data_IF_697450982547
#
_entry.id   IF_697450982547
#
_cell.length_a   1.000
_cell.length_b   1.000
_cell.length_c   1.000
_cell.angle_alpha   90.00
_cell.angle_beta   90.00
_cell.angle_gamma   90.00
#
_symmetry.space_group_name_H-M   'P 1'
#
loop_
_entity.id
_entity.type
_entity.pdbx_description
1 polymer ?
#
# COMPACT_ATOMS: atom_id res chain seq x y z
N UNK A 1 -9.96 -43.32 43.86
CA UNK A 1 -9.29 -43.18 42.47
C UNK A 1 -10.52 -43.19 41.67
N UNK A 2 -11.43 -42.34 41.62
CA UNK A 2 -11.19 -40.81 41.48
C UNK A 2 -10.27 -40.86 40.14
N UNK A 3 -10.96 -40.40 39.01
CA UNK A 3 -11.96 -39.27 38.53
C UNK A 3 -12.71 -39.20 37.21
N UNK A 4 -13.80 -39.15 36.83
CA UNK A 4 -14.65 -38.83 35.90
C UNK A 4 -13.66 -38.41 34.60
N UNK A 5 -14.60 -38.82 33.45
CA UNK A 5 -14.30 -37.51 32.23
C UNK A 5 -15.56 -37.59 31.35
N UNK A 6 -16.33 -36.85 31.86
CA UNK A 6 -17.58 -36.29 30.71
C UNK A 6 -16.92 -35.77 29.57
N UNK A 7 -17.20 -35.34 28.55
CA UNK A 7 -17.58 -33.98 27.48
C UNK A 7 -17.53 -34.38 26.44
N UNK A 8 -19.26 -34.10 25.71
CA UNK A 8 -19.06 -33.67 24.46
C UNK A 8 -18.47 -31.85 23.91
N UNK A 9 -18.79 -32.33 22.63
CA UNK A 9 -18.45 -31.05 21.80
C UNK A 9 -18.50 -30.88 20.87
N UNK A 10 -18.37 -30.47 19.69
CA UNK A 10 -17.97 -29.40 18.68
C UNK A 10 -16.46 -30.12 17.62
N UNK A 11 -17.02 -30.32 16.74
CA UNK A 11 -15.79 -29.87 15.43
C UNK A 11 -16.38 -28.46 15.25
N UNK A 12 -15.30 -28.09 15.39
CA UNK A 12 -15.09 -26.27 14.71
C UNK A 12 -15.31 -26.74 13.29
N UNK A 13 -16.44 -25.78 12.57
CA UNK A 13 -16.65 -25.13 11.18
C UNK A 13 -15.85 -24.99 10.63
N UNK A 14 -15.22 -25.85 9.36
CA UNK A 14 -14.30 -24.71 8.63
C UNK A 14 -15.12 -24.23 8.25
N UNK A 15 -15.14 -22.38 8.56
CA UNK A 15 -15.08 -21.32 7.90
C UNK A 15 -15.00 -21.73 6.75
N UNK A 16 -15.97 -21.64 5.98
CA UNK A 16 -16.24 -21.34 3.92
C UNK A 16 -15.74 -19.83 4.27
N UNK A 17 -14.45 -19.57 4.12
CA UNK A 17 -13.29 -18.77 3.65
C UNK A 17 -13.57 -18.64 2.22
N UNK A 18 -14.84 -17.70 1.86
CA UNK A 18 -14.92 -16.80 0.34
C UNK A 18 -14.16 -16.84 -0.39
N UNK A 19 -13.29 -17.30 -0.90
CA UNK A 19 -12.30 -16.95 -1.76
C UNK A 19 -12.77 -15.79 -2.91
N UNK A 20 -12.93 -14.56 -2.41
CA UNK A 20 -13.59 -13.70 -3.46
C UNK A 20 -12.30 -13.68 -4.52
N UNK A 21 -12.93 -14.36 -5.51
CA UNK A 21 -12.25 -14.34 -6.77
C UNK A 21 -12.84 -12.99 -7.64
N UNK A 22 -11.50 -11.91 -7.53
CA UNK A 22 -11.41 -11.36 -8.45
C UNK A 22 -11.81 -11.11 -9.90
N UNK A 23 -13.24 -10.98 -10.48
CA UNK A 23 -13.06 -11.42 -11.90
C UNK A 23 -12.99 -10.51 -12.79
N UNK A 24 -11.11 -9.84 -12.68
CA UNK A 24 -10.35 -9.10 -13.10
C UNK A 24 -11.48 -7.20 -12.74
N UNK A 25 -11.60 -7.22 -11.68
CA UNK A 25 -12.29 -5.62 -11.50
C UNK A 25 -11.81 -5.39 -10.30
N UNK A 26 -10.77 -3.97 -10.18
CA UNK A 26 -9.94 -4.33 -9.56
C UNK A 26 -10.56 -3.40 -8.29
N UNK A 27 -11.44 -2.49 -8.52
CA UNK A 27 -12.51 -2.07 -7.59
C UNK A 27 -13.79 -2.40 -7.79
N UNK A 28 -14.02 -3.10 -6.53
CA UNK A 28 -15.66 -3.82 -6.24
C UNK A 28 -16.33 -2.37 -5.67
N UNK A 29 -17.81 -2.16 -6.26
CA UNK A 29 -19.04 -1.46 -6.00
C UNK A 29 -19.72 -2.07 -4.95
N UNK A 30 -19.96 -1.63 -3.32
CA UNK A 30 -21.06 -2.30 -2.93
C UNK A 30 -22.93 -2.11 -3.40
N UNK A 31 -23.25 -2.38 -3.28
CA UNK A 31 -24.61 -2.11 -3.52
C UNK A 31 -25.34 -0.87 -3.28
N UNK A 32 -24.98 -0.47 -1.94
CA UNK A 32 -24.91 0.72 -1.33
C UNK A 32 -24.46 2.16 -2.15
N UNK A 33 -23.17 1.73 -2.40
CA UNK A 33 -22.62 2.49 -3.04
C UNK A 33 -22.93 3.03 -4.49
N UNK A 34 -23.38 1.77 -5.02
CA UNK A 34 -23.81 1.40 -6.82
C UNK A 34 -25.23 2.20 -6.67
N UNK A 35 -26.02 2.15 -6.03
CA UNK A 35 -27.11 3.13 -5.75
C UNK A 35 -27.29 4.35 -5.46
N UNK A 36 -26.20 5.07 -4.51
CA UNK A 36 -25.72 6.09 -4.78
C UNK A 36 -25.54 6.85 -5.62
N UNK A 37 -24.49 6.13 -6.42
CA UNK A 37 -23.80 6.29 -7.45
C UNK A 37 -24.58 6.82 -8.55
N UNK A 38 -25.37 5.80 -8.92
CA UNK A 38 -26.39 5.93 -9.78
C UNK A 38 -27.58 7.06 -9.60
N UNK A 39 -27.86 7.23 -8.22
CA UNK A 39 -28.51 8.34 -7.75
C UNK A 39 -28.07 9.03 -8.31
N UNK A 40 -26.97 10.13 -8.02
CA UNK A 40 -26.04 11.45 -8.31
C UNK A 40 -26.16 11.25 -10.03
N UNK A 41 -25.42 10.15 -10.42
CA UNK A 41 -25.23 10.60 -11.85
C UNK A 41 -26.21 10.77 -12.42
N UNK A 42 -27.69 10.47 -12.47
CA UNK A 42 -29.29 10.41 -13.10
C UNK A 42 -29.56 12.37 -12.76
N UNK A 43 -28.99 12.89 -11.79
CA UNK A 43 -28.96 14.05 -11.73
C UNK A 43 -27.92 15.01 -12.60
N UNK A 44 -27.17 14.66 -13.27
CA UNK A 44 -26.48 14.99 -14.45
C UNK A 44 -27.00 14.74 -15.72
N UNK A 45 -26.40 15.96 -16.67
CA UNK A 45 -26.75 15.82 -18.01
C UNK A 45 -25.97 14.43 -18.64
N UNK A 46 -27.34 13.74 -19.62
CA UNK A 46 -27.37 12.69 -20.65
C UNK A 46 -26.27 11.59 -19.65
N UNK A 47 -27.16 11.12 -18.23
CA UNK A 47 -26.78 10.17 -17.11
C UNK A 47 -26.42 9.24 -17.93
N UNK A 48 -27.12 8.36 -18.77
CA UNK A 48 -27.07 7.26 -19.76
C UNK A 48 -25.64 6.81 -20.61
N UNK A 49 -24.75 8.25 -20.91
CA UNK A 49 -23.43 7.85 -21.58
C UNK A 49 -22.18 8.42 -20.52
N UNK A 50 -22.64 8.66 -19.13
CA UNK A 50 -21.53 9.10 -18.06
C UNK A 50 -21.07 7.76 -17.34
N UNK A 51 -19.65 7.90 -17.52
CA UNK A 51 -19.14 6.49 -16.80
C UNK A 51 -18.78 7.60 -15.55
N UNK A 52 -18.28 6.45 -14.40
CA UNK A 52 -17.64 7.15 -13.35
C UNK A 52 -16.19 6.77 -13.02
N UNK A 53 -15.13 7.49 -13.73
CA UNK A 53 -13.74 8.07 -13.63
C UNK A 53 -13.53 7.42 -12.02
N UNK A 54 -12.52 7.20 -11.92
CA UNK A 54 -11.65 6.59 -10.55
C UNK A 54 -10.32 6.30 -10.75
N UNK A 55 -9.40 7.41 -10.17
CA UNK A 55 -7.86 8.15 -10.44
C UNK A 55 -7.62 8.19 -8.83
N UNK A 56 -6.31 7.22 -9.00
CA UNK A 56 -5.35 8.38 -7.50
C UNK A 56 -4.60 9.11 -7.92
N UNK A 57 -4.80 10.72 -7.42
CA UNK A 57 -4.08 11.55 -7.54
C UNK A 57 -3.14 11.62 -7.03
N UNK A 58 -2.47 11.31 -5.50
CA UNK A 58 -1.71 10.76 -5.06
C UNK A 58 -1.72 10.32 -3.75
N UNK A 59 -1.22 10.38 -2.44
CA UNK A 59 -1.05 9.54 -1.46
C UNK A 59 -0.72 10.48 -0.46
N UNK A 60 -1.11 10.33 0.81
CA UNK A 60 -1.05 11.19 2.38
C UNK A 60 -0.77 10.22 3.40
N UNK A 61 0.64 10.19 3.56
CA UNK A 61 1.19 8.81 4.30
C UNK A 61 1.22 7.16 3.93
N UNK A 62 -0.06 6.54 4.32
CA UNK A 62 -0.49 5.03 4.38
C UNK A 62 -2.38 5.09 3.76
N UNK A 63 -2.54 6.59 3.16
CA UNK A 63 -3.76 6.16 2.44
C UNK A 63 -3.56 6.92 1.07
N UNK A 64 -3.97 6.39 -0.01
CA UNK A 64 -4.29 7.08 -1.33
C UNK A 64 -5.19 7.88 -1.27
N UNK A 65 -5.06 9.33 -2.04
CA UNK A 65 -5.92 10.20 -2.51
C UNK A 65 -6.51 9.65 -3.74
N UNK A 66 -7.93 10.11 -3.84
CA UNK A 66 -9.31 9.55 -5.30
C UNK A 66 -9.44 10.78 -5.65
N UNK A 67 -9.25 10.91 -6.92
CA UNK A 67 -10.30 11.51 -7.34
C UNK A 67 -11.65 10.81 -8.11
N UNK A 68 -12.91 10.87 -8.12
CA UNK A 68 -14.26 10.23 -8.34
C UNK A 68 -14.64 11.50 -9.06
N UNK A 69 -15.08 11.31 -10.20
CA UNK A 69 -15.59 12.11 -11.57
C UNK A 69 -16.75 11.39 -12.34
N UNK A 70 -17.41 12.07 -12.88
CA UNK A 70 -18.69 11.39 -13.95
C UNK A 70 -17.93 12.13 -15.45
N UNK A 71 -16.94 11.13 -16.38
CA UNK A 71 -16.77 11.70 -17.65
C UNK A 71 -17.50 10.80 -18.73
N UNK A 72 -17.43 11.54 -19.77
CA UNK A 72 -18.03 11.45 -20.54
C UNK A 72 -17.12 10.22 -21.42
N UNK A 73 -17.55 9.19 -22.57
CA UNK A 73 -16.78 9.00 -23.51
C UNK A 73 -15.56 9.20 -23.80
N UNK A 74 -15.73 10.82 -24.55
CA UNK A 74 -14.59 10.71 -25.12
C UNK A 74 -13.62 11.74 -24.34
N UNK A 75 -13.85 11.83 -23.01
CA UNK A 75 -12.97 12.13 -21.88
C UNK A 75 -12.16 10.20 -21.14
N UNK A 76 -12.62 9.69 -20.91
CA UNK A 76 -12.19 8.39 -20.50
C UNK A 76 -11.27 7.82 -22.21
N UNK A 77 -9.64 8.54 -21.91
CA UNK A 77 -8.80 7.45 -22.61
C UNK A 77 -8.54 6.55 -22.74
N UNK A 78 -7.57 6.60 -23.99
CA UNK A 78 -7.40 5.14 -24.59
C UNK A 78 -6.43 4.82 -23.66
N UNK A 79 -6.50 3.64 -23.11
CA UNK A 79 -5.66 2.79 -21.56
C UNK A 79 -6.48 3.08 -20.45
N UNK A 80 -7.34 3.62 -20.21
CA UNK A 80 -8.18 3.31 -18.83
C UNK A 80 -8.98 1.72 -19.11
N UNK A 81 -8.73 0.90 -17.88
CA UNK A 81 -9.52 0.11 -17.98
C UNK A 81 -10.67 0.10 -17.56
N UNK A 82 -12.06 0.17 -18.30
CA UNK A 82 -13.65 0.11 -18.59
C UNK A 82 -14.12 -1.42 -18.36
N UNK A 83 -15.14 -1.32 -17.66
CA UNK A 83 -15.81 -2.37 -17.01
C UNK A 83 -17.03 -1.73 -16.57
N UNK A 84 -18.38 -2.46 -16.59
CA UNK A 84 -19.66 -2.52 -15.85
C UNK A 84 -20.18 -3.20 -15.58
N UNK A 85 -20.87 -2.48 -14.17
CA UNK A 85 -20.94 -3.42 -13.16
C UNK A 85 -22.99 -2.48 -12.96
N UNK A 86 -24.08 -3.58 -12.75
CA UNK A 86 -25.24 -3.22 -12.63
C UNK A 86 -25.60 -2.10 -13.48
N UNK A 87 -25.41 -1.54 -14.60
CA UNK A 87 -25.40 -0.28 -15.26
C UNK A 87 -24.85 0.61 -15.11
N UNK A 88 -23.73 0.84 -14.38
CA UNK A 88 -22.99 1.54 -13.41
C UNK A 88 -21.63 1.52 -14.78
N UNK A 89 -21.34 2.24 -15.52
CA UNK A 89 -20.14 1.98 -16.52
C UNK A 89 -18.84 2.65 -15.49
N UNK A 90 -17.67 2.08 -15.09
CA UNK A 90 -16.62 2.61 -14.25
C UNK A 90 -15.23 2.65 -15.26
N UNK A 91 -14.42 3.67 -15.45
CA UNK A 91 -13.75 3.81 -15.60
C UNK A 91 -12.32 4.19 -14.99
N UNK A 92 -11.12 3.39 -15.22
CA UNK A 92 -10.06 3.21 -14.05
C UNK A 92 -8.51 3.68 -14.75
N UNK A 93 -8.07 4.81 -14.36
CA UNK A 93 -6.83 5.03 -15.33
C UNK A 93 -5.75 4.04 -15.00
N UNK A 94 -4.84 3.81 -15.93
CA UNK A 94 -4.19 2.36 -16.02
C UNK A 94 -3.27 2.65 -14.83
N UNK A 95 -2.56 3.71 -14.60
CA UNK A 95 -2.01 3.70 -13.59
C UNK A 95 -2.31 3.54 -12.66
N UNK A 96 -4.13 3.34 -11.59
CA UNK A 96 -4.68 3.43 -10.63
C UNK A 96 -4.81 1.91 -10.66
N UNK A 97 -5.21 0.91 -12.16
CA UNK A 97 -5.16 0.13 -11.58
C UNK A 97 -4.89 -1.10 -10.83
N UNK A 98 -3.60 -1.34 -10.91
CA UNK A 98 -2.40 -2.30 -10.07
C UNK A 98 -2.78 -1.67 -8.41
N UNK A 99 -2.67 -0.29 -7.89
CA UNK A 99 -3.35 0.40 -6.86
C UNK A 99 -4.47 0.06 -6.29
N UNK A 100 -5.59 -0.36 -6.98
CA UNK A 100 -6.78 -0.04 -6.64
C UNK A 100 -7.02 -1.76 -6.28
N UNK A 101 -6.61 -2.71 -6.94
CA UNK A 101 -6.65 -4.03 -7.13
C UNK A 101 -7.67 -4.26 -5.27
N UNK A 102 -8.76 -5.09 -5.20
CA UNK A 102 -9.10 -5.72 -4.01
C UNK A 102 -9.77 -4.56 -3.64
N UNK A 103 -9.75 -3.05 -3.80
CA UNK A 103 -10.68 -2.11 -3.29
C UNK A 103 -11.85 -2.29 -3.08
N UNK A 104 -12.64 -1.64 -2.32
CA UNK A 104 -13.83 -1.78 -1.98
C UNK A 104 -15.10 -0.19 -2.17
N UNK A 105 -15.11 0.36 -3.06
CA UNK A 105 -16.07 1.35 -2.55
C UNK A 105 -17.31 1.38 -2.19
N UNK A 106 -17.96 2.05 -0.69
CA UNK A 106 -18.68 1.60 -0.41
C UNK A 106 -19.14 2.97 0.26
N UNK A 107 -20.26 2.96 1.36
CA UNK A 107 -20.66 4.57 1.76
C UNK A 107 -20.21 4.12 3.33
N UNK A 108 -19.65 5.59 4.40
CA UNK A 108 -19.23 5.39 5.51
C UNK A 108 -20.43 5.10 6.54
N UNK A 109 -19.53 4.57 7.48
CA UNK A 109 -20.06 3.50 9.14
C UNK A 109 -20.92 4.73 8.87
N UNK A 110 -21.14 5.85 9.06
CA UNK A 110 -21.88 7.09 9.98
C UNK A 110 -22.60 7.58 8.56
N UNK A 111 -23.99 7.41 8.55
CA UNK A 111 -24.79 8.09 7.41
C UNK A 111 -24.37 9.59 7.45
N UNK A 112 -24.16 10.18 8.74
CA UNK A 112 -24.32 11.55 8.78
C UNK A 112 -23.06 12.47 8.01
N UNK A 113 -21.91 11.82 7.84
CA UNK A 113 -21.01 11.92 7.07
C UNK A 113 -20.79 12.39 5.32
N UNK A 114 -21.80 11.49 4.89
CA UNK A 114 -22.27 11.27 3.33
C UNK A 114 -21.08 11.07 2.69
N UNK A 115 -21.45 10.55 1.24
CA UNK A 115 -20.00 10.64 0.44
C UNK A 115 -20.17 9.02 0.13
N UNK A 116 -18.99 9.23 -0.77
CA UNK A 116 -18.47 7.37 -0.81
C UNK A 116 -16.86 7.61 -0.05
N UNK A 117 -16.54 6.52 0.57
CA UNK A 117 -15.32 5.87 0.66
C UNK A 117 -15.04 4.86 -0.18
N UNK A 118 -13.56 4.71 -0.12
CA UNK A 118 -12.56 3.54 -0.68
C UNK A 118 -12.15 3.08 0.47
N UNK A 119 -12.45 1.33 0.27
CA UNK A 119 -11.48 0.89 1.14
C UNK A 119 -10.76 0.16 0.55
N UNK A 120 -9.24 0.48 0.45
CA UNK A 120 -8.08 -0.32 -0.13
C UNK A 120 -7.14 -0.86 0.71
N UNK A 121 -7.02 -2.59 0.72
CA UNK A 121 -6.28 -3.14 1.06
C UNK A 121 -4.33 -2.58 0.64
N UNK A 122 -4.35 -1.97 -0.41
CA UNK A 122 -2.93 -1.75 -1.14
C UNK A 122 -2.80 -0.36 -0.01
N UNK A 123 -1.69 -0.35 0.27
CA UNK A 123 -1.14 0.94 0.75
C UNK A 123 -0.36 2.04 0.03
N UNK A 124 -0.29 2.88 -0.42
CA UNK A 124 0.96 3.59 -1.11
C UNK A 124 2.19 3.77 -0.85
N UNK A 125 3.23 3.19 -1.69
CA UNK A 125 4.51 2.95 -1.25
C UNK A 125 4.95 4.65 -0.50
N UNK A 126 5.88 4.27 0.38
CA UNK A 126 5.54 5.45 1.58
C UNK A 126 6.95 6.63 0.89
N UNK A 127 7.56 6.37 -0.58
CA UNK A 127 8.48 6.72 -1.36
C UNK A 127 7.51 7.07 -2.78
N UNK A 128 6.53 6.68 -3.15
CA UNK A 128 5.64 7.34 -4.26
C UNK A 128 5.45 8.64 -4.11
N UNK A 129 6.19 8.84 -5.39
CA UNK A 129 5.89 10.72 -5.81
C UNK A 129 7.04 11.84 -5.43
N UNK A 130 8.23 11.03 -5.34
CA UNK A 130 9.17 11.65 -4.42
C UNK A 130 10.22 11.47 -6.35
N UNK A 131 10.65 12.81 -7.11
CA UNK A 131 11.20 12.66 -7.83
C UNK A 131 12.76 12.94 -7.67
N UNK A 132 13.72 12.08 -7.19
CA UNK A 132 15.08 12.46 -6.96
C UNK A 132 15.80 11.92 -8.19
N UNK A 133 16.47 12.64 -8.61
CA UNK A 133 17.40 12.82 -9.96
C UNK A 133 18.39 11.97 -9.28
N UNK A 134 18.65 10.75 -8.88
CA UNK A 134 19.13 10.15 -8.56
C UNK A 134 20.52 9.87 -9.59
N UNK A 135 21.27 10.73 -9.68
CA UNK A 135 22.85 10.70 -10.06
C UNK A 135 24.17 9.82 -9.84
N UNK A 136 24.87 9.36 -11.05
CA UNK A 136 25.99 8.48 -10.36
C UNK A 136 25.79 6.94 -10.86
N UNK A 137 26.96 5.95 -10.34
CA UNK A 137 26.80 4.72 -10.22
C UNK A 137 25.89 4.29 -8.71
N UNK A 138 25.77 3.24 -8.98
CA UNK A 138 25.14 2.57 -8.06
C UNK A 138 25.54 2.67 -6.35
N UNK A 139 26.44 2.78 -5.96
CA UNK A 139 26.90 2.90 -4.60
C UNK A 139 26.27 4.66 -4.33
N UNK A 140 26.37 5.71 -4.82
CA UNK A 140 26.43 7.10 -5.11
C UNK A 140 24.79 7.62 -5.09
N UNK A 141 23.84 6.39 -5.59
CA UNK A 141 22.51 6.59 -5.99
C UNK A 141 21.76 6.26 -4.09
N UNK A 142 21.84 5.13 -4.00
CA UNK A 142 21.80 4.36 -2.77
C UNK A 142 22.29 5.35 -1.75
N UNK A 143 23.51 6.23 -1.55
CA UNK A 143 24.13 6.57 -0.68
C UNK A 143 22.67 8.21 -0.32
N UNK A 144 22.75 8.73 -1.78
CA UNK A 144 21.82 9.98 -2.44
C UNK A 144 20.76 9.95 -1.40
N UNK A 145 19.73 8.29 -1.92
CA UNK A 145 18.37 8.28 -1.39
C UNK A 145 18.44 8.08 0.36
N UNK A 146 19.47 7.46 0.26
CA UNK A 146 19.70 7.07 2.53
C UNK A 146 19.92 8.49 2.99
N UNK A 147 20.26 9.47 2.64
CA UNK A 147 20.86 10.68 2.97
C UNK A 147 19.79 11.95 3.09
N UNK A 148 19.00 11.89 1.55
CA UNK A 148 17.91 12.95 1.28
C UNK A 148 16.78 12.54 1.94
N UNK A 149 16.20 11.48 1.74
CA UNK A 149 14.98 11.00 1.96
C UNK A 149 14.67 9.76 3.28
N UNK A 150 15.37 8.84 2.99
CA UNK A 150 15.71 7.76 4.59
C UNK A 150 16.03 8.16 6.17
N UNK A 151 16.65 8.91 5.71
CA UNK A 151 17.20 9.13 7.23
C UNK A 151 16.31 10.14 7.60
N UNK A 152 15.71 11.52 7.26
CA UNK A 152 14.87 12.69 7.75
C UNK A 152 14.16 11.77 7.84
N UNK A 153 13.30 10.72 7.43
CA UNK A 153 12.24 10.09 8.06
C UNK A 153 12.55 9.37 9.29
N UNK A 154 14.04 8.34 9.06
CA UNK A 154 13.84 7.90 10.71
C UNK A 154 14.24 8.68 11.57
N UNK A 155 14.97 9.78 11.30
CA UNK A 155 15.46 10.51 12.24
C UNK A 155 13.72 11.24 13.17
N UNK A 156 13.41 11.06 12.56
CA UNK A 156 11.94 11.76 13.16
C UNK A 156 11.41 10.85 14.36
N UNK A 157 11.77 9.59 13.82
CA UNK A 157 12.32 8.14 15.00
C UNK A 157 13.55 7.92 15.90
N UNK A 158 14.30 9.17 15.88
CA UNK A 158 15.62 9.08 16.60
C UNK A 158 16.50 7.92 15.60
N UNK A 159 16.05 7.34 14.62
CA UNK A 159 16.72 6.50 13.75
C UNK A 159 17.58 6.87 12.56
N UNK A 160 18.48 6.29 11.98
CA UNK A 160 19.47 6.04 10.84
C UNK A 160 19.97 4.99 10.24
N UNK A 161 19.96 5.02 8.81
CA UNK A 161 20.83 3.86 8.25
C UNK A 161 21.73 4.98 7.47
N UNK A 162 22.73 3.65 7.14
CA UNK A 162 24.04 4.54 6.34
C UNK A 162 24.17 3.33 5.47
N UNK A 163 24.89 3.49 4.27
CA UNK A 163 25.29 2.85 3.11
C UNK A 163 26.76 2.69 3.49
N UNK A 164 26.85 1.11 3.22
CA UNK A 164 28.25 -0.09 3.76
C UNK A 164 29.21 0.14 2.08
N UNK A 165 28.25 -0.82 1.51
CA UNK A 165 29.12 -0.90 0.12
C UNK A 165 27.66 -1.52 -0.70
N UNK A 166 28.08 -2.09 -1.85
CA UNK A 166 27.13 -3.04 -2.62
C UNK A 166 28.67 -4.16 -3.48
N UNK A 167 28.03 -5.12 -3.66
CA UNK A 167 28.61 -6.28 -4.49
C UNK A 167 28.79 -6.31 -6.24
N UNK A 168 29.37 -6.97 -6.69
CA UNK A 168 28.98 -7.32 -7.99
C UNK A 168 27.87 -7.83 -8.56
N UNK A 169 27.02 -8.68 -7.50
CA UNK A 169 25.54 -8.58 -7.74
C UNK A 169 24.41 -8.05 -7.37
N UNK A 170 24.82 -6.58 -7.31
CA UNK A 170 23.95 -5.39 -6.41
C UNK A 170 23.39 -5.67 -5.59
N UNK A 171 24.30 -6.58 -4.56
CA UNK A 171 23.08 -6.70 -3.17
C UNK A 171 24.12 -5.39 -2.49
N UNK A 172 23.19 -4.75 -2.00
CA UNK A 172 22.99 -3.15 -1.17
C UNK A 172 23.56 -3.53 0.50
N UNK A 173 24.38 -3.24 1.09
CA UNK A 173 24.45 -3.46 2.34
C UNK A 173 24.89 -2.29 3.19
N UNK A 174 23.85 -2.01 3.89
CA UNK A 174 23.57 -0.97 5.32
C UNK A 174 23.72 -1.22 6.50
N UNK A 175 23.94 -0.18 7.05
CA UNK A 175 23.52 -0.41 8.98
C UNK A 175 22.71 0.62 9.04
N UNK A 176 22.23 -0.01 10.25
CA UNK A 176 21.23 1.00 10.53
C UNK A 176 21.51 1.60 12.45
N UNK A 177 21.10 2.41 12.83
CA UNK A 177 21.14 2.71 14.18
C UNK A 177 20.15 3.89 14.92
N UNK A 178 19.93 3.52 16.19
CA UNK A 178 19.38 4.76 16.92
C UNK A 178 17.61 4.34 16.77
N UNK A 179 17.10 5.21 17.68
CA UNK A 179 15.27 5.48 17.43
C UNK A 179 14.77 3.92 18.59
N UNK A 180 15.28 2.99 18.46
CA UNK A 180 14.55 1.88 19.51
C UNK A 180 15.86 0.71 20.26
N UNK A 181 16.00 1.01 21.04
CA UNK A 181 16.86 0.26 22.10
C UNK A 181 15.30 -0.66 22.58
N UNK A 182 15.07 -1.92 22.20
CA UNK A 182 14.54 -2.26 22.88
C UNK A 182 12.96 -3.00 22.29
N UNK A 183 12.49 -3.00 21.27
CA UNK A 183 11.66 -3.24 20.18
C UNK A 183 11.67 -4.20 19.42
N UNK A 184 12.14 -5.71 18.92
CA UNK A 184 11.99 -6.19 17.94
C UNK A 184 11.56 -6.46 17.18
N UNK A 185 9.59 -6.24 17.26
CA UNK A 185 8.35 -6.13 16.19
C UNK A 185 9.18 -4.66 15.43
N UNK A 186 9.16 -3.59 15.63
CA UNK A 186 9.57 -1.97 15.37
C UNK A 186 10.65 -2.56 14.70
N UNK A 187 11.71 -3.27 15.15
CA UNK A 187 12.98 -3.28 14.16
C UNK A 187 12.51 -3.88 12.72
N UNK A 188 12.01 -5.19 12.95
CA UNK A 188 11.58 -6.21 11.45
C UNK A 188 11.17 -4.93 10.98
N UNK A 189 10.08 -4.41 11.10
CA UNK A 189 8.86 -3.61 10.15
C UNK A 189 9.60 -2.49 9.25
N UNK A 190 10.61 -1.69 10.35
CA UNK A 190 11.60 -0.61 9.62
C UNK A 190 13.10 -0.92 8.78
N UNK A 191 13.47 -2.39 8.79
CA UNK A 191 14.33 -2.87 8.11
C UNK A 191 13.20 -3.50 6.79
N UNK A 192 12.50 -3.70 7.01
CA UNK A 192 11.19 -4.13 5.31
C UNK A 192 11.04 -2.77 4.38
N UNK A 193 10.74 -1.39 5.61
CA UNK A 193 10.74 -0.61 5.04
C UNK A 193 11.70 0.04 3.73
N UNK A 194 13.12 0.30 4.65
CA UNK A 194 14.12 0.31 4.39
C UNK A 194 14.49 -0.28 3.06
N UNK A 195 13.91 -1.81 3.30
CA UNK A 195 14.80 -2.19 1.74
C UNK A 195 13.73 -2.11 0.65
N UNK A 196 12.43 -2.29 1.22
CA UNK A 196 11.39 -1.77 -0.13
C UNK A 196 11.88 -0.37 -0.80
N UNK A 197 11.75 0.84 0.10
CA UNK A 197 12.63 2.44 -0.11
C UNK A 197 13.80 1.84 -1.56
N UNK A 198 14.63 1.15 -0.99
CA UNK A 198 15.78 1.04 -1.72
C UNK A 198 15.70 0.76 -3.10
N UNK A 199 14.89 -0.78 -3.03
CA UNK A 199 14.59 -1.73 -4.60
C UNK A 199 13.66 -1.00 -4.84
N UNK A 200 12.98 0.22 -4.80
CA UNK A 200 11.63 0.82 -5.73
C UNK A 200 12.33 1.91 -6.14
N UNK A 201 12.73 2.52 -5.43
CA UNK A 201 13.48 4.20 -6.14
C UNK A 201 14.92 3.33 -6.96
N UNK A 202 15.32 2.40 -7.10
CA UNK A 202 16.66 2.12 -7.31
C UNK A 202 16.68 0.49 -8.04
N UNK A 203 15.66 0.35 -9.22
CA UNK A 203 15.10 -1.22 -9.76
C UNK A 203 16.29 -1.83 -9.86
N UNK A 204 17.40 -1.16 -9.87
CA UNK A 204 18.77 -2.34 -10.47
C UNK A 204 19.71 -3.14 -8.93
N UNK A 205 18.89 -2.92 -7.71
CA UNK A 205 19.18 -3.55 -6.36
C UNK A 205 18.19 -4.70 -6.40
N UNK A 206 19.63 -6.16 -6.65
CA UNK A 206 19.23 -7.42 -6.14
C UNK A 206 18.56 -7.83 -4.68
N UNK A 207 19.42 -6.88 -3.82
CA UNK A 207 18.93 -7.23 -2.72
C UNK A 207 19.09 -6.05 -1.77
N UNK A 208 18.85 -5.81 -0.52
CA UNK A 208 19.30 -5.28 0.48
C UNK A 208 19.48 -5.92 1.90
N UNK A 209 20.58 -5.83 1.98
CA UNK A 209 21.15 -6.85 3.45
C UNK A 209 21.69 -5.47 4.22
N UNK A 210 20.86 -6.11 5.57
CA UNK A 210 21.47 -5.41 6.74
C UNK A 210 22.22 -6.21 7.64
N UNK A 211 23.61 -5.30 7.78
CA UNK A 211 24.53 -5.76 8.51
C UNK A 211 24.91 -5.52 9.90
N UNK A 212 23.98 -5.00 10.79
CA UNK A 212 23.72 -4.53 12.14
C UNK A 212 24.01 -5.72 13.17
N UNK A 213 24.85 -5.46 14.08
CA UNK A 213 24.99 -6.73 15.13
C UNK A 213 23.58 -5.80 15.98
N UNK A 214 22.95 -6.88 15.58
CA UNK A 214 21.54 -6.55 16.40
C UNK A 214 21.57 -7.33 17.89
N UNK A 215 22.41 -8.11 18.41
CA UNK A 215 22.66 -9.04 19.59
C UNK A 215 23.71 -8.04 19.82
N UNK A 216 24.14 -7.24 20.02
CA UNK A 216 24.95 -6.33 20.95
C UNK A 216 24.07 -5.08 21.82
N UNK A 217 23.04 -5.01 21.32
CA UNK A 217 21.59 -4.62 21.99
C UNK A 217 21.29 -5.20 23.35
N UNK A 218 21.67 -6.20 23.01
CA UNK A 218 20.85 -7.33 24.14
C UNK A 218 21.19 -7.45 25.56
N UNK A 219 23.31 -7.13 25.40
CA UNK A 219 23.75 -7.64 26.43
C UNK A 219 25.30 -6.61 26.54
N UNK A 220 24.87 -5.46 27.21
CA UNK A 220 25.87 -4.21 26.99
C UNK A 220 26.99 -4.78 28.40
N UNK A 221 26.90 -5.50 29.00
CA UNK A 221 27.74 -5.70 30.05
C UNK A 221 28.74 -6.89 30.12
N UNK A 222 29.66 -7.17 29.63
CA UNK A 222 30.63 -8.22 29.48
C UNK A 222 31.69 -7.62 28.23
N UNK A 223 32.81 -6.46 28.89
CA UNK A 223 34.15 -6.54 28.12
C UNK A 223 35.15 -6.91 29.77
#
# INVERSE_FOLDING_TARGET
>A
MSVDTESAADGPGTDEQSEAQSDGQPLVVTESALETVLGIRSEEDDPETLALRVAITGSSGREYTYDLSFATEDEVAEGHLVYEKDGLRIAIESESVARLDGAELDLPRNAAQGGLVIRNPNTPDPFEGIDIELTGELPEKVAQLLEQQVNPMLASHGGFAQFVGVDDDNNVYVTMGGGCQGCAASAATLRDGIRTAIMDAIPEVAEVIDTTDHAAGENPFYT
#
